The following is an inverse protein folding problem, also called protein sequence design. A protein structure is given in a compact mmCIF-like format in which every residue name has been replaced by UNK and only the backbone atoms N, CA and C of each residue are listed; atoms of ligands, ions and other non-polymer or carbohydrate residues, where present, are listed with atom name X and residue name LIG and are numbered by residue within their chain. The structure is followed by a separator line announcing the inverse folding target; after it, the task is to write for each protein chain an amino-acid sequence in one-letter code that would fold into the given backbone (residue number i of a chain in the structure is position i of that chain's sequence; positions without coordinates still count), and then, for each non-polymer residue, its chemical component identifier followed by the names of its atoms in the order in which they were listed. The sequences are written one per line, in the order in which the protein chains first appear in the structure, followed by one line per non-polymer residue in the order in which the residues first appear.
data_IF_872275295299
#
_entry.id   IF_872275295299
#
_cell.length_a   1.000
_cell.length_b   1.000
_cell.length_c   1.000
_cell.angle_alpha   90.00
_cell.angle_beta   90.00
_cell.angle_gamma   90.00
#
_symmetry.space_group_name_H-M   'P 1'
#
loop_
_entity.id
_entity.type
_entity.pdbx_description
1 polymer ?
#
# COMPACT_ATOMS: atom_id res chain seq x y z
N UNK A 1 -18.08 -10.45 -0.91
CA UNK A 1 -19.13 -11.77 -1.40
C UNK A 1 -19.46 -12.43 -3.13
N UNK A 2 -18.67 -11.32 -3.97
CA UNK A 2 -19.19 -11.35 -5.46
C UNK A 2 -18.10 -11.28 -6.08
N UNK A 3 -18.23 -11.70 -7.57
CA UNK A 3 -17.11 -11.26 -8.48
C UNK A 3 -17.50 -10.22 -9.39
N UNK A 4 -16.51 -9.70 -10.12
CA UNK A 4 -17.17 -8.37 -11.34
C UNK A 4 -17.42 -9.26 -12.42
N UNK A 5 -18.65 -9.61 -12.85
CA UNK A 5 -19.46 -9.92 -14.44
C UNK A 5 -18.72 -8.99 -15.66
N UNK A 6 -18.53 -7.85 -15.20
CA UNK A 6 -18.51 -7.06 -16.50
C UNK A 6 -16.81 -6.64 -16.86
N UNK A 7 -16.04 -7.60 -16.16
CA UNK A 7 -14.97 -7.76 -16.33
C UNK A 7 -14.88 -8.74 -17.15
N UNK A 8 -15.58 -10.10 -17.38
CA UNK A 8 -15.51 -10.94 -18.69
C UNK A 8 -16.00 -10.30 -19.47
N UNK A 9 -16.64 -9.16 -19.43
CA UNK A 9 -17.14 -8.96 -21.08
C UNK A 9 -16.45 -7.72 -22.08
N UNK A 10 -15.60 -7.26 -20.52
CA UNK A 10 -14.58 -6.07 -21.20
C UNK A 10 -13.68 -6.29 -20.08
N UNK A 11 -12.58 -6.76 -20.61
CA UNK A 11 -11.04 -7.17 -19.34
C UNK A 11 -10.31 -5.35 -19.09
N UNK A 12 -10.48 -4.85 -20.09
CA UNK A 12 -10.18 -3.16 -20.45
C UNK A 12 -10.25 -2.70 -19.44
N UNK A 13 -11.06 -2.85 -18.42
CA UNK A 13 -11.44 -1.75 -17.46
C UNK A 13 -10.96 -2.29 -16.34
N UNK A 14 -10.16 -3.11 -16.15
CA UNK A 14 -9.27 -3.38 -14.98
C UNK A 14 -7.76 -2.21 -14.99
N UNK A 15 -7.90 -1.86 -16.70
CA UNK A 15 -6.49 -0.91 -16.97
C UNK A 15 -6.78 0.27 -17.15
N UNK A 16 -8.22 0.24 -17.21
CA UNK A 16 -8.67 2.08 -17.57
C UNK A 16 -9.29 2.37 -16.39
N UNK A 17 -9.90 1.79 -15.42
CA UNK A 17 -10.51 2.20 -14.13
C UNK A 17 -10.20 1.08 -12.52
N UNK A 18 -8.83 1.11 -12.29
CA UNK A 18 -8.59 -0.31 -11.57
C UNK A 18 -9.40 -0.30 -10.19
N UNK A 19 -9.27 1.02 -9.53
CA UNK A 19 -10.22 1.21 -8.60
C UNK A 19 -11.10 1.40 -8.44
N UNK A 20 -12.20 1.30 -9.15
CA UNK A 20 -13.69 1.91 -9.28
C UNK A 20 -14.27 1.16 -9.71
N UNK A 21 -14.98 0.44 -11.06
CA UNK A 21 -15.14 -0.58 -11.96
C UNK A 21 -14.37 -1.01 -12.12
N UNK A 22 -13.12 -1.54 -12.07
CA UNK A 22 -12.09 -2.81 -12.54
C UNK A 22 -12.15 -3.54 -11.39
N UNK A 23 -13.12 -3.85 -9.97
CA UNK A 23 -12.11 -4.34 -9.10
C UNK A 23 -12.44 -5.69 -9.09
N UNK A 24 -12.51 -6.88 -9.05
CA UNK A 24 -12.11 -8.34 -9.31
C UNK A 24 -13.20 -9.28 -8.28
N UNK A 25 -12.92 -9.13 -7.24
CA UNK A 25 -13.29 -9.51 -5.86
C UNK A 25 -13.71 -9.25 -4.71
N UNK A 26 -15.06 -9.58 -4.45
CA UNK A 26 -15.46 -8.74 -3.08
C UNK A 26 -15.52 -9.90 -2.43
N UNK A 27 -14.99 -9.34 -1.04
CA UNK A 27 -14.93 -10.40 0.10
C UNK A 27 -15.39 -10.05 1.64
N UNK A 28 -16.00 -11.03 2.50
CA UNK A 28 -16.31 -10.36 3.80
C UNK A 28 -15.32 -11.31 4.87
N UNK A 29 -14.49 -10.42 5.75
CA UNK A 29 -13.58 -10.76 6.73
C UNK A 29 -14.34 -10.96 7.69
N UNK A 30 -14.06 -11.31 9.01
CA UNK A 30 -14.39 -11.37 10.15
C UNK A 30 -13.69 -10.69 11.08
N UNK A 31 -12.34 -10.57 10.31
CA UNK A 31 -10.99 -9.83 11.09
C UNK A 31 -10.78 -8.76 10.69
N UNK A 32 -11.07 -7.95 11.49
CA UNK A 32 -11.00 -6.19 11.13
C UNK A 32 -9.46 -6.09 10.56
N UNK A 33 -9.31 -5.40 9.64
CA UNK A 33 -7.95 -5.22 8.74
C UNK A 33 -7.55 -4.15 9.41
N UNK A 34 -6.20 -3.55 10.60
CA UNK A 34 -5.91 -2.64 10.74
C UNK A 34 -5.51 -1.61 9.18
N UNK A 35 -5.91 -0.62 9.46
CA UNK A 35 -5.30 0.25 8.27
C UNK A 35 -4.33 0.70 8.94
N UNK A 36 -3.11 0.18 8.47
CA UNK A 36 -1.85 0.06 8.42
C UNK A 36 -1.34 1.26 7.48
N UNK A 37 -1.20 2.86 8.48
CA UNK A 37 -1.19 4.15 7.57
C UNK A 37 0.06 4.00 7.51
N UNK A 38 0.37 4.13 6.33
CA UNK A 38 1.97 4.18 5.30
C UNK A 38 2.72 5.25 5.69
N UNK A 39 2.13 6.23 6.18
CA UNK A 39 2.63 7.74 6.12
C UNK A 39 3.30 7.19 7.84
N UNK A 40 3.64 6.41 8.70
CA UNK A 40 4.33 6.71 10.43
C UNK A 40 5.89 6.96 9.29
N UNK A 41 6.17 8.07 9.02
CA UNK A 41 7.75 8.36 9.13
C UNK A 41 8.71 7.53 9.77
N UNK A 42 9.29 6.73 9.45
CA UNK A 42 10.77 6.17 9.75
C UNK A 42 11.89 7.43 9.71
N UNK A 43 11.48 7.99 10.91
CA UNK A 43 12.72 8.86 11.38
C UNK A 43 13.71 7.88 11.96
N UNK A 44 14.71 7.33 11.08
CA UNK A 44 15.92 6.27 11.48
C UNK A 44 16.58 7.57 12.40
N UNK A 45 16.42 8.19 13.32
CA UNK A 45 17.34 9.05 14.22
C UNK A 45 18.81 8.03 14.79
N UNK A 46 19.50 7.63 13.69
CA UNK A 46 20.61 7.26 13.92
C UNK A 46 21.76 8.27 14.51
N UNK A 47 21.78 8.85 15.38
CA UNK A 47 22.60 9.38 15.91
C UNK A 47 23.87 8.62 16.14
N UNK A 48 25.35 9.04 14.91
CA UNK A 48 26.83 8.53 16.02
C UNK A 48 27.28 9.72 15.69
N UNK A 49 27.60 10.40 16.72
CA UNK A 49 28.13 11.54 17.01
C UNK A 49 29.91 10.42 16.63
N UNK A 50 30.89 10.64 16.34
CA UNK A 50 32.43 10.47 16.30
C UNK A 50 33.18 11.65 15.92
N UNK A 51 33.87 11.93 16.97
CA UNK A 51 34.96 13.04 17.07
C UNK A 51 35.91 13.19 15.94
N UNK A 52 36.35 15.03 16.12
CA UNK A 52 37.11 15.50 15.64
C UNK A 52 38.38 14.95 15.57
N UNK A 53 39.49 14.26 14.83
CA UNK A 53 40.84 14.30 15.46
C UNK A 53 41.47 14.88 14.17
N UNK A 54 42.26 16.09 14.43
CA UNK A 54 42.83 17.12 13.57
C UNK A 54 44.00 17.26 14.40
N UNK A 55 45.32 17.06 13.63
CA UNK A 55 46.35 16.74 14.22
C UNK A 55 47.08 18.04 15.40
N UNK A 56 48.06 17.57 16.08
CA UNK A 56 49.27 18.35 16.53
C UNK A 56 49.98 17.37 17.29
#
# INVERSE_FOLDING_TARGET
IEVNSQVLENPGIILEDSYEEGWLLRIETTEEIEDEDPDEDDEDDDLEEEEESEED
#
